data_IF_329605684920
#
_entry.id   IF_329605684920
#
_cell.length_a   1.000
_cell.length_b   1.000
_cell.length_c   1.000
_cell.angle_alpha   90.00
_cell.angle_beta   90.00
_cell.angle_gamma   90.00
#
_symmetry.space_group_name_H-M   'P 1'
#
loop_
_entity.id
_entity.type
_entity.pdbx_description
1 polymer ?
#
# COMPACT_ATOMS: atom_id res chain seq x y z
N UNK A 1 -9.31 -22.43 -3.17
CA UNK A 1 -8.56 -21.20 -3.73
C UNK A 1 -8.60 -20.53 -2.60
N UNK A 2 -7.81 -19.74 -2.00
CA UNK A 2 -7.90 -18.37 -1.09
C UNK A 2 -8.35 -17.40 -0.92
N UNK A 3 -9.31 -16.79 -0.64
CA UNK A 3 -10.35 -15.45 -1.18
C UNK A 3 -9.88 -14.13 -1.34
N UNK A 4 -8.39 -14.06 -0.46
CA UNK A 4 -7.81 -12.29 -1.16
C UNK A 4 -7.02 -12.49 -2.35
N UNK A 5 -6.78 -14.22 -2.79
CA UNK A 5 -5.94 -14.25 -4.41
C UNK A 5 -7.22 -14.26 -5.25
N UNK A 6 -8.62 -15.05 -4.99
CA UNK A 6 -9.67 -14.71 -5.58
C UNK A 6 -10.18 -13.02 -6.23
N UNK A 7 -10.15 -12.37 -5.42
CA UNK A 7 -9.86 -10.88 -5.21
C UNK A 7 -8.89 -10.16 -5.89
N UNK A 8 -7.87 -10.65 -6.48
CA UNK A 8 -7.05 -9.98 -6.99
C UNK A 8 -5.66 -9.39 -6.44
N UNK A 9 -5.57 -9.74 -5.21
CA UNK A 9 -4.52 -9.11 -4.54
C UNK A 9 -3.50 -9.76 -4.50
N UNK A 10 -2.23 -9.40 -4.54
CA UNK A 10 -0.95 -9.50 -4.24
C UNK A 10 -0.85 -10.12 -3.13
N UNK A 11 0.23 -10.75 -2.76
CA UNK A 11 0.42 -11.37 -1.13
C UNK A 11 1.35 -10.11 -0.46
N UNK A 12 2.11 -9.48 -1.02
CA UNK A 12 2.21 -7.85 -0.85
C UNK A 12 1.54 -6.89 -0.51
N UNK A 13 0.06 -7.01 -1.18
CA UNK A 13 -0.93 -6.00 -0.94
C UNK A 13 -1.60 -6.68 0.57
N UNK A 14 -1.75 -7.79 0.56
CA UNK A 14 -2.32 -8.38 1.82
C UNK A 14 -1.99 -8.41 2.59
N UNK A 15 -0.37 -9.09 2.61
CA UNK A 15 0.07 -8.30 3.85
C UNK A 15 0.08 -7.07 4.40
N UNK A 16 0.17 -6.26 3.25
CA UNK A 16 0.19 -4.61 4.27
C UNK A 16 -0.79 -4.08 4.87
N UNK A 17 -2.17 -4.62 4.30
CA UNK A 17 -3.69 -4.45 4.78
C UNK A 17 -3.29 -5.01 6.08
N UNK A 18 -3.34 -6.66 6.23
CA UNK A 18 -3.39 -6.91 7.41
C UNK A 18 -2.15 -6.14 8.59
N UNK A 19 -0.99 -5.84 8.26
CA UNK A 19 0.47 -5.11 9.25
C UNK A 19 -0.62 -3.50 9.56
N UNK A 20 -1.61 -3.41 8.25
CA UNK A 20 -2.13 -1.81 8.89
C UNK A 20 -3.39 -1.50 9.75
N UNK A 21 -3.70 -2.89 9.66
CA UNK A 21 -5.10 -3.24 10.70
C UNK A 21 -4.47 -3.75 11.90
N UNK A 22 -3.33 -4.64 12.01
CA UNK A 22 -2.60 -4.53 13.29
C UNK A 22 -2.24 -3.31 14.03
N UNK A 23 -1.27 -2.37 13.32
CA UNK A 23 -1.37 -1.30 14.04
C UNK A 23 -2.55 -0.13 14.31
N UNK A 24 -3.41 -0.41 14.09
CA UNK A 24 -4.63 0.42 14.35
C UNK A 24 -5.33 -0.32 15.62
N UNK A 25 -4.97 -2.09 15.81
CA UNK A 25 -5.29 -1.88 17.18
C UNK A 25 -4.32 -1.89 18.25
N UNK A 26 -3.04 -1.27 17.99
CA UNK A 26 -2.41 -0.69 19.06
C UNK A 26 -2.87 0.22 20.29
N UNK A 27 -2.38 -0.17 21.26
CA UNK A 27 -2.38 0.92 22.20
C UNK A 27 -2.11 2.05 21.74
N UNK A 28 -2.94 3.06 22.77
CA UNK A 28 -2.45 4.50 22.32
C UNK A 28 -1.37 5.69 22.22
N UNK A 29 -0.35 4.69 23.31
CA UNK A 29 0.88 4.81 23.32
C UNK A 29 2.09 4.59 22.36
N UNK A 30 1.84 3.36 21.68
CA UNK A 30 2.71 2.71 20.66
C UNK A 30 1.87 3.22 19.25
N UNK A 31 0.86 2.76 18.95
CA UNK A 31 0.22 3.37 17.78
C UNK A 31 0.84 4.26 16.92
N UNK A 32 0.77 5.42 17.80
CA UNK A 32 1.69 6.65 16.73
C UNK A 32 2.80 6.82 16.07
N UNK A 33 3.75 6.51 16.68
CA UNK A 33 4.78 5.38 15.90
C UNK A 33 4.94 4.95 15.16
N UNK A 34 3.91 3.69 15.33
CA UNK A 34 3.66 2.37 14.07
C UNK A 34 2.84 2.89 12.83
N UNK A 35 2.03 3.92 13.30
CA UNK A 35 0.84 4.24 12.54
C UNK A 35 2.07 5.41 11.24
N UNK A 36 3.04 5.75 11.48
CA UNK A 36 3.83 6.36 10.47
C UNK A 36 4.43 5.28 9.52
N UNK A 37 4.20 3.96 9.97
CA UNK A 37 5.01 3.11 9.00
C UNK A 37 4.04 2.58 7.74
N UNK A 38 3.00 3.56 7.76
CA UNK A 38 1.90 3.35 6.77
C UNK A 38 1.64 4.35 5.59
N UNK A 39 2.80 5.40 6.03
CA UNK A 39 3.05 6.34 5.30
C UNK A 39 4.30 6.25 3.99
N UNK A 40 3.60 6.64 2.78
CA UNK A 40 4.05 5.93 1.34
C UNK A 40 4.31 7.43 0.45
N UNK A 41 5.49 7.91 0.62
CA UNK A 41 5.64 9.19 -0.44
C UNK A 41 6.57 9.22 -2.25
N UNK A 42 6.14 7.40 -2.58
CA UNK A 42 6.49 7.25 -4.21
C UNK A 42 5.78 7.95 -4.71
N UNK A 43 6.53 8.93 -5.64
CA UNK A 43 5.80 9.16 -6.80
C UNK A 43 6.12 8.48 -7.98
N UNK A 44 5.52 7.37 -9.10
CA UNK A 44 6.08 6.73 -10.09
C UNK A 44 5.67 7.49 -11.48
N UNK A 45 6.30 7.40 -12.27
CA UNK A 45 5.96 8.59 -13.58
C UNK A 45 6.78 7.56 -14.57
N UNK A 46 5.72 6.76 -15.05
CA UNK A 46 5.67 5.85 -16.27
C UNK A 46 6.14 6.73 -17.75
N UNK A 47 7.28 6.00 -18.55
CA UNK A 47 7.47 6.16 -19.36
C UNK A 47 7.08 5.40 -20.81
N UNK A 48 7.02 6.20 -21.44
CA UNK A 48 6.14 5.37 -22.74
C UNK A 48 6.56 6.12 -24.02
N UNK A 49 7.18 5.56 -25.26
CA UNK A 49 7.73 6.34 -26.48
C UNK A 49 8.85 7.15 -25.86
N UNK A 50 9.49 6.77 -25.28
CA UNK A 50 10.67 7.96 -24.97
C UNK A 50 10.45 9.24 -24.46
N UNK A 51 9.29 9.16 -23.34
CA UNK A 51 8.57 10.54 -22.80
C UNK A 51 7.95 10.11 -21.70
N UNK A 52 8.15 10.81 -20.49
CA UNK A 52 7.54 10.78 -19.34
C UNK A 52 5.93 11.01 -19.62
N UNK A 53 5.38 10.29 -19.06
CA UNK A 53 3.85 10.15 -19.40
C UNK A 53 3.37 11.13 -18.46
N UNK A 54 2.63 12.33 -18.22
CA UNK A 54 2.33 12.49 -16.95
C UNK A 54 1.15 12.51 -16.75
N UNK A 55 0.55 11.49 -17.24
CA UNK A 55 -0.93 11.05 -16.72
C UNK A 55 -0.74 9.67 -15.28
N UNK A 56 -1.13 10.73 -14.55
CA UNK A 56 -1.27 9.93 -13.34
C UNK A 56 -2.44 8.91 -13.27
N UNK A 57 -2.43 7.79 -14.01
CA UNK A 57 -3.79 6.81 -13.91
C UNK A 57 -3.60 6.26 -11.81
N UNK A 58 -4.83 7.15 -12.19
CA UNK A 58 -4.44 5.93 -9.85
C UNK A 58 -5.59 4.82 -10.41
N UNK A 59 -5.01 4.31 -10.17
CA UNK A 59 -5.05 2.66 -9.95
C UNK A 59 -5.90 2.32 -8.46
#
# INVERSE_FOLDING_TARGET
MVAWRQAGLTYINYSNIAARTLRRALKADVRTDAAKRDETHIKFTPWANGKPTSEYHNI
#
